data_IF_922122738890
#
_entry.id   IF_922122738890
#
_cell.length_a   1.000
_cell.length_b   1.000
_cell.length_c   1.000
_cell.angle_alpha   90.00
_cell.angle_beta   90.00
_cell.angle_gamma   90.00
#
_symmetry.space_group_name_H-M   'P 1'
#
loop_
_entity.id
_entity.type
_entity.pdbx_description
1 polymer ?
#
# COMPACT_ATOMS: atom_id res chain seq x y z
N UNK A 1 -8.17 -12.31 16.64
CA UNK A 1 -8.83 -10.78 15.93
C UNK A 1 -9.90 -10.17 16.40
N UNK A 2 -10.19 -9.60 16.67
CA UNK A 2 -11.39 -9.16 17.21
C UNK A 2 -11.99 -8.25 15.92
N UNK A 3 -12.94 -8.65 15.70
CA UNK A 3 -13.67 -8.06 14.06
C UNK A 3 -14.42 -6.89 14.41
N UNK A 4 -13.16 -5.80 14.17
CA UNK A 4 -14.41 -3.83 14.18
C UNK A 4 -14.61 -3.91 12.78
N UNK A 5 -16.22 -3.38 12.74
CA UNK A 5 -16.59 -3.25 11.23
C UNK A 5 -16.89 -1.62 11.37
N UNK A 6 -16.53 -0.91 9.96
CA UNK A 6 -17.17 -0.03 10.09
C UNK A 6 -18.02 0.56 8.76
N UNK A 7 -19.14 1.04 8.85
CA UNK A 7 -20.30 1.05 8.31
C UNK A 7 -20.08 2.63 6.71
N UNK A 8 -19.23 2.32 6.29
CA UNK A 8 -18.99 4.09 5.70
C UNK A 8 -20.41 5.03 5.42
N UNK A 9 -21.25 4.03 4.86
CA UNK A 9 -22.40 4.91 5.03
C UNK A 9 -23.25 5.61 6.13
N UNK A 10 -23.31 4.38 6.87
CA UNK A 10 -23.88 5.53 8.66
C UNK A 10 -22.08 6.73 9.04
N UNK A 11 -21.58 6.31 8.48
CA UNK A 11 -19.82 6.84 8.94
C UNK A 11 -20.02 8.26 8.18
N UNK A 12 -20.42 8.47 7.24
CA UNK A 12 -20.47 9.61 6.61
C UNK A 12 -21.67 10.59 6.78
N UNK A 13 -22.89 9.24 7.20
CA UNK A 13 -23.95 10.17 7.04
C UNK A 13 -24.16 10.99 8.22
N UNK A 14 -23.53 10.39 9.56
CA UNK A 14 -23.45 10.62 10.30
C UNK A 14 -22.79 12.28 10.71
N UNK A 15 -21.23 12.22 9.87
CA UNK A 15 -20.66 13.34 10.05
C UNK A 15 -21.26 14.58 9.12
N UNK A 16 -22.10 13.95 7.81
CA UNK A 16 -22.69 15.19 6.62
C UNK A 16 -24.16 14.14 6.68
N UNK A 17 -25.32 14.31 6.74
CA UNK A 17 -26.26 13.81 6.47
C UNK A 17 -26.39 13.92 4.63
N UNK A 18 -26.26 15.16 4.36
CA UNK A 18 -26.17 15.38 2.57
C UNK A 18 -25.03 15.04 1.77
N UNK A 19 -23.82 14.20 2.21
CA UNK A 19 -22.85 13.08 2.03
C UNK A 19 -23.46 12.06 1.61
N UNK A 20 -23.18 11.85 0.17
CA UNK A 20 -22.99 10.20 -0.36
C UNK A 20 -21.72 9.31 -0.65
N UNK A 21 -21.20 8.79 0.15
CA UNK A 21 -19.43 8.17 -0.52
C UNK A 21 -19.76 7.20 -1.26
N UNK A 22 -18.54 7.30 -2.14
CA UNK A 22 -18.03 7.33 -4.21
C UNK A 22 -16.65 5.92 -3.41
N UNK A 23 -16.60 5.19 -4.70
CA UNK A 23 -15.52 4.80 -4.41
C UNK A 23 -14.34 5.11 -4.50
N UNK A 24 -13.57 4.73 -3.06
CA UNK A 24 -12.48 5.67 -2.50
C UNK A 24 -11.12 5.13 -2.76
N UNK A 25 -10.28 6.27 -2.96
CA UNK A 25 -9.09 5.81 -3.26
C UNK A 25 -8.12 5.11 -2.51
N UNK A 26 -6.50 4.93 -2.78
CA UNK A 26 -5.94 4.09 -1.87
C UNK A 26 -5.39 4.84 -0.20
N UNK A 27 -5.10 3.75 0.92
CA UNK A 27 -4.67 4.06 2.01
C UNK A 27 -3.44 4.95 1.53
N UNK A 28 -3.91 6.07 2.62
CA UNK A 28 -2.62 7.07 2.37
C UNK A 28 -2.19 7.90 3.78
N UNK A 29 -0.66 7.26 4.09
CA UNK A 29 -0.29 7.56 5.38
C UNK A 29 0.00 9.25 5.57
N UNK A 30 -0.41 10.06 6.55
CA UNK A 30 -0.58 11.42 6.45
C UNK A 30 0.14 11.63 8.05
N UNK A 31 0.97 12.39 8.44
CA UNK A 31 1.59 12.62 9.37
C UNK A 31 1.76 10.92 10.73
N UNK A 32 2.22 10.51 9.80
CA UNK A 32 2.66 9.11 10.55
C UNK A 32 1.26 8.24 10.63
N UNK A 33 0.25 8.56 10.47
CA UNK A 33 -0.67 7.62 10.28
C UNK A 33 -1.45 7.23 9.03
N UNK A 34 -2.33 6.26 9.12
CA UNK A 34 -3.00 6.19 7.84
C UNK A 34 -4.45 6.24 7.87
N UNK A 35 -4.90 7.07 6.50
CA UNK A 35 -6.18 7.48 6.77
C UNK A 35 -6.74 6.59 4.69
N UNK A 36 -8.13 6.49 4.96
CA UNK A 36 -8.57 6.04 3.91
C UNK A 36 -9.37 7.01 3.57
N UNK A 37 -9.04 8.02 2.65
CA UNK A 37 -9.42 9.04 1.82
C UNK A 37 -10.75 8.40 1.39
N UNK A 38 -11.84 8.81 1.89
CA UNK A 38 -13.29 8.91 1.11
C UNK A 38 -14.13 9.92 0.39
N UNK A 39 -13.52 9.67 -1.05
CA UNK A 39 -14.70 10.74 -1.71
C UNK A 39 -15.57 10.62 -1.35
N UNK A 40 -16.72 12.20 -1.49
CA UNK A 40 -18.04 12.25 -0.90
C UNK A 40 -18.69 13.18 -2.31
N UNK A 41 -20.13 13.06 -2.23
CA UNK A 41 -20.69 13.97 -3.49
C UNK A 41 -22.15 14.54 -2.65
N UNK A 42 -22.26 15.04 -2.55
CA UNK A 42 -23.83 16.25 -2.57
C UNK A 42 -24.60 16.10 -3.99
N UNK A 43 -25.84 15.59 -3.95
CA UNK A 43 -27.24 15.46 -4.89
C UNK A 43 -26.98 17.04 -5.48
N UNK A 44 -27.01 18.27 -4.48
CA UNK A 44 -27.25 19.28 -4.68
C UNK A 44 -25.98 20.29 -5.65
N UNK A 45 -24.74 19.32 -5.72
CA UNK A 45 -23.52 19.33 -6.35
C UNK A 45 -23.70 19.81 -8.02
N UNK A 46 -22.96 20.39 -8.59
CA UNK A 46 -22.52 19.88 -9.86
C UNK A 46 -21.43 18.57 -9.68
N UNK A 47 -22.12 17.35 -10.74
CA UNK A 47 -21.30 15.90 -10.96
C UNK A 47 -19.77 15.96 -10.84
N UNK A 48 -19.16 17.66 -11.24
CA UNK A 48 -17.29 17.08 -10.81
C UNK A 48 -17.09 17.79 -9.59
N UNK A 49 -17.90 18.38 -8.32
CA UNK A 49 -17.89 18.78 -7.08
C UNK A 49 -17.71 17.52 -6.26
N UNK A 50 -15.91 17.45 -6.40
CA UNK A 50 -16.59 16.25 -4.82
C UNK A 50 -15.43 16.94 -3.41
N UNK A 51 -15.69 16.60 -2.61
CA UNK A 51 -15.20 16.59 -1.86
C UNK A 51 -14.05 15.26 -1.26
N UNK A 52 -13.34 15.34 -0.10
CA UNK A 52 -12.51 14.30 0.49
C UNK A 52 -12.79 13.97 1.78
N UNK A 53 -13.33 13.23 2.73
CA UNK A 53 -13.35 13.01 4.11
C UNK A 53 -12.34 11.94 3.88
N UNK A 54 -11.23 12.08 5.39
CA UNK A 54 -10.49 11.56 5.91
C UNK A 54 -10.50 10.54 7.30
N UNK A 55 -10.68 9.77 6.44
CA UNK A 55 -10.81 8.29 7.86
C UNK A 55 -9.78 7.42 8.10
N UNK A 56 -9.60 8.27 9.33
CA UNK A 56 -8.35 7.61 10.50
C UNK A 56 -8.82 5.89 10.64
N UNK A 57 -7.32 4.63 10.43
CA UNK A 57 -7.88 3.94 10.46
C UNK A 57 -7.39 3.61 11.58
N UNK A 58 -6.70 3.99 12.32
CA UNK A 58 -6.73 4.01 13.77
C UNK A 58 -7.78 4.01 14.76
N UNK A 59 -8.52 5.35 14.91
CA UNK A 59 -9.61 5.74 15.25
C UNK A 59 -10.76 5.24 14.96
N UNK A 60 -10.98 4.81 13.60
CA UNK A 60 -12.25 4.89 12.66
C UNK A 60 -13.05 5.64 12.65
N UNK A 61 -12.73 7.06 13.05
CA UNK A 61 -13.41 8.20 12.65
C UNK A 61 -12.68 9.53 11.71
N UNK A 62 -13.42 10.09 11.48
CA UNK A 62 -13.14 11.34 10.08
C UNK A 62 -12.42 12.52 10.97
N UNK A 63 -11.24 12.60 10.63
CA UNK A 63 -10.59 13.50 11.28
C UNK A 63 -10.76 14.97 10.75
N UNK A 64 -10.69 14.85 9.29
CA UNK A 64 -11.35 16.42 8.50
C UNK A 64 -11.72 16.21 7.08
N UNK A 65 -11.75 17.19 6.95
CA UNK A 65 -12.33 17.22 5.31
C UNK A 65 -11.66 18.44 4.72
N UNK A 66 -10.86 17.83 3.40
CA UNK A 66 -10.21 18.81 2.63
C UNK A 66 -9.42 17.83 0.97
N UNK A 67 -9.55 19.17 0.22
CA UNK A 67 -8.71 18.24 -0.90
C UNK A 67 -7.32 19.17 -0.89
N UNK A 68 -6.33 17.82 -0.44
CA UNK A 68 -5.02 18.21 -0.34
C UNK A 68 -4.53 17.55 -1.21
N UNK A 69 -3.76 18.10 -1.79
CA UNK A 69 -2.64 17.56 -2.70
C UNK A 69 -1.56 16.91 -1.84
N UNK A 70 -1.56 15.53 -2.30
CA UNK A 70 -0.62 14.56 -1.28
C UNK A 70 1.09 14.96 -1.75
N UNK A 71 1.70 15.51 -1.20
CA UNK A 71 2.99 15.51 -1.19
C UNK A 71 3.69 14.33 -0.78
N UNK A 72 4.57 13.45 -1.64
CA UNK A 72 4.99 12.28 -1.38
C UNK A 72 6.08 12.49 -1.02
N UNK A 73 7.36 12.57 0.19
CA UNK A 73 8.30 12.70 0.69
C UNK A 73 9.40 11.90 -0.14
N UNK A 74 10.12 13.07 -1.17
CA UNK A 74 11.67 11.60 -1.94
C UNK A 74 12.38 11.54 -1.03
N UNK A 75 12.00 10.00 -0.58
CA UNK A 75 12.70 9.02 0.29
C UNK A 75 13.54 7.77 -0.44
N UNK A 76 14.64 7.97 0.13
CA UNK A 76 15.72 6.80 -0.18
C UNK A 76 14.98 5.42 -0.17
N UNK A 77 14.24 4.96 -1.41
CA UNK A 77 13.39 4.00 -1.89
C UNK A 77 14.05 2.98 -2.46
N UNK A 78 13.84 1.27 -2.38
CA UNK A 78 14.35 0.62 -3.52
C UNK A 78 13.43 0.18 -4.92
N UNK A 79 14.10 0.46 -5.78
CA UNK A 79 13.35 0.50 -7.00
C UNK A 79 13.37 -1.34 -7.54
N UNK A 80 11.86 -1.39 -7.66
CA UNK A 80 11.74 -3.17 -8.09
C UNK A 80 12.50 -3.17 -9.33
N UNK A 81 12.79 -2.79 -9.74
CA UNK A 81 13.25 -2.77 -11.22
C UNK A 81 12.66 -4.00 -12.37
N UNK A 82 13.19 -5.20 -12.67
CA UNK A 82 12.37 -5.92 -13.49
C UNK A 82 11.26 -7.03 -12.30
N UNK A 83 11.14 -6.56 -11.20
CA UNK A 83 10.29 -7.53 -10.02
C UNK A 83 8.75 -6.58 -10.41
N UNK A 84 8.71 -5.78 -10.79
CA UNK A 84 7.67 -4.87 -10.71
C UNK A 84 6.37 -5.32 -12.06
N UNK A 85 7.26 -5.89 -13.19
CA UNK A 85 6.74 -6.55 -14.37
C UNK A 85 6.33 -7.72 -13.46
N UNK A 86 6.71 -8.82 -12.96
CA UNK A 86 5.90 -9.75 -12.36
C UNK A 86 4.79 -9.45 -11.27
N UNK A 87 4.97 -8.37 -10.64
CA UNK A 87 4.05 -8.09 -9.83
C UNK A 87 2.54 -7.32 -10.19
N UNK A 88 3.03 -6.66 -11.84
CA UNK A 88 1.58 -6.09 -12.53
C UNK A 88 1.08 -7.48 -13.10
N UNK A 89 1.93 -8.39 -13.96
CA UNK A 89 0.87 -9.57 -14.00
C UNK A 89 0.15 -10.12 -13.02
N UNK A 90 0.41 -10.17 -11.82
CA UNK A 90 -0.54 -10.39 -10.35
C UNK A 90 -1.85 -9.92 -10.47
N UNK A 91 -1.57 -8.59 -10.82
CA UNK A 91 -2.90 -7.39 -9.99
C UNK A 91 -3.65 -7.34 -11.38
N UNK A 92 -4.95 -7.05 -11.03
CA UNK A 92 -6.04 -6.64 -11.83
C UNK A 92 -5.22 -5.16 -12.47
N UNK A 93 -5.18 -5.54 -13.81
CA UNK A 93 -4.92 -4.02 -14.23
C UNK A 93 -6.38 -3.11 -14.59
N UNK A 94 -7.06 -2.85 -13.58
CA UNK A 94 -8.33 -2.11 -13.74
C UNK A 94 -7.90 -0.71 -13.58
N UNK A 95 -6.78 0.08 -13.53
CA UNK A 95 -5.72 1.18 -14.08
C UNK A 95 -4.38 0.95 -13.86
N UNK A 96 -3.50 1.15 -14.68
CA UNK A 96 -2.23 1.58 -14.28
C UNK A 96 -1.74 2.03 -13.05
N UNK A 97 -2.89 2.65 -12.18
CA UNK A 97 -2.04 2.85 -11.07
C UNK A 97 -2.56 2.24 -9.92
N UNK A 98 -3.35 1.35 -9.75
CA UNK A 98 -3.00 0.26 -8.57
C UNK A 98 -1.72 -0.55 -8.45
N UNK A 99 -0.97 -0.46 -9.70
CA UNK A 99 0.27 -1.23 -9.14
C UNK A 99 1.82 0.14 -8.85
N UNK A 100 0.63 1.12 -8.78
CA UNK A 100 1.97 2.73 -8.09
C UNK A 100 1.30 2.97 -6.86
N UNK A 101 0.85 2.72 -6.46
CA UNK A 101 0.13 3.02 -4.77
C UNK A 101 0.43 2.44 -3.61
N UNK A 102 0.27 2.94 -2.57
CA UNK A 102 0.45 2.63 -1.25
C UNK A 102 -0.70 1.39 -0.98
N UNK A 103 0.23 0.19 -0.95
CA UNK A 103 -0.28 -1.29 -0.01
C UNK A 103 -1.67 -1.69 -0.30
N UNK A 104 -2.21 -1.11 -1.87
CA UNK A 104 -3.26 -1.62 -2.05
C UNK A 104 -3.41 -2.63 -3.49
N UNK A 105 -3.89 -3.91 -3.12
CA UNK A 105 -3.69 -4.97 -4.07
C UNK A 105 -5.78 -5.54 -4.66
N UNK A 106 -5.29 -5.16 -5.66
CA UNK A 106 -6.56 -5.72 -6.39
C UNK A 106 -5.77 -7.35 -7.47
N UNK A 107 -6.73 -8.21 -6.92
CA UNK A 107 -6.86 -9.25 -7.67
C UNK A 107 -7.89 -9.70 -8.56
N UNK A 108 -7.76 -10.61 -9.99
CA UNK A 108 -8.86 -11.29 -10.16
C UNK A 108 -8.96 -12.86 -9.69
N UNK A 109 -9.90 -13.17 -9.63
CA UNK A 109 -10.15 -14.63 -8.98
C UNK A 109 -9.33 -15.68 -9.68
N UNK A 110 -8.50 -15.34 -10.77
CA UNK A 110 -8.09 -16.78 -11.41
C UNK A 110 -6.51 -16.57 -11.28
N UNK A 111 -5.86 -15.46 -10.77
CA UNK A 111 -4.75 -15.49 -11.04
C UNK A 111 -3.67 -15.76 -10.08
N UNK A 112 -4.50 -16.15 -8.34
CA UNK A 112 -3.89 -16.79 -7.20
C UNK A 112 -3.46 -18.24 -7.38
N UNK A 113 -4.07 -18.86 -8.67
CA UNK A 113 -3.97 -20.47 -8.58
C UNK A 113 -2.30 -20.87 -9.01
N UNK A 114 -1.79 -21.21 -7.78
CA UNK A 114 -0.56 -21.86 -7.39
C UNK A 114 0.22 -20.86 -7.04
N UNK A 115 -0.34 -20.12 -6.15
CA UNK A 115 0.29 -18.91 -5.43
C UNK A 115 0.22 -19.67 -3.98
N UNK A 116 1.46 -19.01 -3.46
CA UNK A 116 1.65 -19.57 -2.06
C UNK A 116 0.70 -19.63 -1.07
N UNK A 117 -0.10 -18.83 -1.08
CA UNK A 117 -1.65 -17.68 0.02
C UNK A 117 -2.42 -19.32 -0.06
N UNK A 118 -2.34 -20.67 -1.33
CA UNK A 118 -3.48 -21.57 -1.62
C UNK A 118 -2.86 -22.02 -0.53
N UNK A 119 -1.64 -22.33 -0.05
CA UNK A 119 -1.20 -23.09 0.87
C UNK A 119 -0.73 -22.60 2.82
N UNK A 120 -0.71 -21.37 2.61
CA UNK A 120 0.07 -20.54 3.61
C UNK A 120 -1.21 -19.63 4.35
N UNK A 121 -2.26 -19.12 3.68
CA UNK A 121 -3.36 -18.49 4.60
C UNK A 121 -4.33 -19.33 3.39
N UNK A 122 -4.99 -20.79 3.28
CA UNK A 122 -6.45 -21.13 2.80
C UNK A 122 -7.30 -21.17 2.83
N UNK A 123 -7.59 -20.13 4.15
CA UNK A 123 -8.97 -19.31 4.21
C UNK A 123 -9.00 -17.97 3.82
N UNK A 124 -7.97 -17.39 3.26
CA UNK A 124 -7.84 -15.80 2.83
C UNK A 124 -7.78 -16.08 1.17
N UNK A 125 -7.15 -17.52 0.60
CA UNK A 125 -6.71 -17.80 -0.29
C UNK A 125 -8.65 -18.10 -0.90
N UNK A 126 -9.35 -18.81 -0.05
CA UNK A 126 -10.56 -19.27 -0.82
C UNK A 126 -11.32 -17.99 -0.70
N UNK A 127 -11.52 -16.85 0.26
CA UNK A 127 -12.11 -15.61 0.05
C UNK A 127 -11.89 -14.47 -0.91
N UNK A 128 -10.37 -15.24 -1.79
CA UNK A 128 -10.29 -13.58 -2.67
C UNK A 128 -10.23 -14.57 -4.05
N UNK A 129 -10.21 -15.70 -3.99
CA UNK A 129 -10.82 -16.69 -5.28
C UNK A 129 -12.36 -16.88 -5.42
N UNK A 130 -12.99 -16.22 -4.71
CA UNK A 130 -14.44 -16.27 -5.33
C UNK A 130 -14.70 -14.76 -6.02
N UNK A 131 -14.06 -13.92 -6.41
CA UNK A 131 -14.20 -12.87 -7.20
C UNK A 131 -13.55 -11.94 -7.01
N UNK A 132 -13.17 -11.11 -8.29
CA UNK A 132 -12.52 -10.04 -8.22
C UNK A 132 -12.69 -9.15 -7.02
N UNK A 133 -11.34 -9.34 -6.56
CA UNK A 133 -11.26 -8.76 -4.94
C UNK A 133 -9.67 -7.84 -5.15
N UNK A 134 -10.17 -6.20 -4.54
CA UNK A 134 -9.60 -5.37 -3.48
C UNK A 134 -9.19 -5.25 -2.22
N UNK A 135 -7.85 -5.39 -1.65
CA UNK A 135 -7.52 -5.30 -0.32
C UNK A 135 -6.87 -4.30 -0.04
N UNK A 136 -6.46 -3.75 1.09
CA UNK A 136 -5.71 -2.99 1.78
C UNK A 136 -4.70 -3.35 2.90
N UNK A 137 -3.35 -3.29 2.79
CA UNK A 137 -2.87 -3.53 3.72
C UNK A 137 -1.77 -2.65 4.37
N UNK A 138 -1.97 -2.96 5.65
CA UNK A 138 -1.58 -2.25 7.12
C UNK A 138 -0.43 -2.87 7.46
N UNK A 139 0.48 -2.41 6.68
CA UNK A 139 1.89 -2.88 6.85
C UNK A 139 3.16 -1.14 7.02
N UNK A 140 4.19 -1.79 7.62
CA UNK A 140 4.95 -0.74 7.61
C UNK A 140 5.79 -0.05 6.21
N UNK A 141 5.56 -1.16 5.84
CA UNK A 141 6.35 -0.98 3.58
C UNK A 141 5.56 -0.24 3.19
N UNK A 142 5.61 0.85 2.19
CA UNK A 142 5.15 1.64 1.12
C UNK A 142 5.98 1.07 -0.03
N UNK A 143 4.86 1.26 -0.70
CA UNK A 143 4.68 1.46 -2.49
C UNK A 143 4.19 2.86 -2.80
N UNK A 144 5.31 3.17 -3.70
CA UNK A 144 5.11 4.39 -5.16
C UNK A 144 6.15 4.35 -5.90
N UNK A 145 5.42 4.52 -7.35
CA UNK A 145 5.95 4.67 -8.22
C UNK A 145 7.41 3.36 -8.82
N UNK A 146 6.67 2.03 -8.49
CA UNK A 146 7.39 0.90 -8.10
C UNK A 146 8.75 1.19 -7.31
N UNK A 147 8.47 2.10 -6.56
CA UNK A 147 9.73 2.55 -5.18
C UNK A 147 8.96 1.66 -4.31
N UNK A 148 10.14 0.87 -2.81
CA UNK A 148 9.46 0.48 -2.12
C UNK A 148 10.29 1.14 -0.44
N UNK A 149 9.75 1.69 0.47
CA UNK A 149 10.15 1.85 1.58
C UNK A 149 9.64 0.83 3.11
N UNK A 150 10.40 1.67 3.92
CA UNK A 150 10.11 1.37 5.38
C UNK A 150 9.73 0.23 5.66
N UNK A 151 9.81 -1.37 5.23
CA UNK A 151 10.20 -2.40 5.27
C UNK A 151 10.46 -3.04 4.16
N UNK A 152 11.25 -2.98 3.35
CA UNK A 152 11.43 -3.85 2.19
C UNK A 152 11.24 -5.35 2.37
N UNK A 153 11.97 -6.24 2.76
CA UNK A 153 11.26 -7.07 3.28
C UNK A 153 10.16 -7.85 3.80
N UNK A 154 9.59 -7.02 4.54
CA UNK A 154 8.26 -7.07 4.96
C UNK A 154 7.13 -6.98 3.71
N UNK A 155 7.36 -6.53 2.90
CA UNK A 155 6.98 -6.34 1.12
C UNK A 155 7.16 -7.54 0.91
N UNK A 156 8.17 -7.86 0.03
CA UNK A 156 8.86 -8.85 -0.73
C UNK A 156 8.00 -9.90 -0.02
N UNK A 157 8.46 -10.15 1.49
CA UNK A 157 7.36 -11.87 2.24
C UNK A 157 6.10 -11.59 1.78
N UNK A 158 5.58 -10.67 2.00
CA UNK A 158 4.02 -10.46 1.82
C UNK A 158 3.28 -10.61 0.55
N UNK A 159 4.27 -10.14 -0.61
CA UNK A 159 3.94 -10.08 -1.68
C UNK A 159 4.36 -11.58 -2.55
N UNK A 160 5.34 -12.05 -2.15
CA UNK A 160 5.86 -13.54 -2.10
C UNK A 160 4.50 -14.38 -1.92
N UNK A 161 3.57 -14.10 -1.17
CA UNK A 161 2.29 -15.06 -1.03
C UNK A 161 1.03 -15.27 -2.16
N UNK A 162 1.64 -13.81 -3.22
CA UNK A 162 0.67 -14.05 -4.08
C UNK A 162 1.21 -14.78 -5.46
N UNK A 163 2.85 -14.66 -5.78
CA UNK A 163 3.10 -15.47 -6.67
C UNK A 163 3.17 -16.85 -6.35
N UNK A 164 3.72 -17.72 -7.70
CA UNK A 164 4.27 -19.12 -7.17
C UNK A 164 5.51 -18.82 -6.04
N UNK A 165 5.71 -20.28 -5.67
CA UNK A 165 6.92 -20.01 -4.95
C UNK A 165 8.01 -20.15 -5.53
N UNK A 166 8.47 -20.52 -6.59
CA UNK A 166 9.53 -20.48 -7.77
C UNK A 166 9.84 -19.35 -8.41
N UNK A 167 9.03 -18.10 -7.67
CA UNK A 167 9.01 -16.55 -8.55
C UNK A 167 10.00 -15.52 -7.63
N UNK A 168 11.10 -15.32 -8.22
CA UNK A 168 12.23 -14.47 -7.74
C UNK A 168 11.79 -13.19 -7.39
N UNK A 169 11.60 -12.49 -6.83
CA UNK A 169 10.83 -11.29 -6.27
C UNK A 169 12.39 -10.09 -6.52
N UNK A 170 13.29 -10.87 -5.83
CA UNK A 170 14.61 -9.86 -5.74
C UNK A 170 15.51 -9.92 -6.79
N UNK A 171 14.50 -10.27 -8.14
CA UNK A 171 15.36 -9.98 -9.11
C UNK A 171 15.62 -8.43 -9.94
N UNK A 172 16.67 -7.81 -10.20
CA UNK A 172 16.43 -6.92 -10.32
C UNK A 172 16.24 -5.63 -9.45
N UNK A 173 15.78 -5.80 -8.36
CA UNK A 173 15.46 -4.90 -7.28
C UNK A 173 17.27 -4.06 -7.62
N UNK A 174 16.97 -2.66 -6.88
CA UNK A 174 17.98 -1.14 -7.03
C UNK A 174 18.23 -0.90 -5.01
N UNK A 175 19.16 -1.46 -4.64
CA UNK A 175 19.30 -0.99 -3.12
C UNK A 175 19.79 0.42 -3.41
N UNK A 176 19.07 1.22 -3.03
CA UNK A 176 20.35 2.97 -3.10
C UNK A 176 20.91 2.77 -1.68
N UNK A 177 22.52 3.65 -1.89
CA UNK A 177 23.40 3.70 -0.98
C UNK A 177 22.93 4.31 0.37
N UNK A 178 21.98 4.86 0.62
CA UNK A 178 21.65 5.09 2.07
C UNK A 178 20.84 4.00 2.47
N UNK A 179 20.27 2.83 2.28
CA UNK A 179 19.60 2.01 2.41
C UNK A 179 20.48 0.42 2.22
N UNK A 180 21.64 0.00 2.09
CA UNK A 180 22.95 -0.65 2.27
C UNK A 180 23.67 -0.25 3.39
N UNK A 181 24.59 -2.03 3.61
CA UNK A 181 24.60 -1.47 4.70
C UNK A 181 26.69 -1.73 4.20
N UNK A 182 26.92 -1.01 2.91
CA UNK A 182 28.00 -0.93 2.70
C UNK A 182 28.32 1.01 2.34
N UNK A 183 27.33 1.36 2.41
CA UNK A 183 26.90 3.06 2.07
C UNK A 183 26.87 3.13 0.11
N UNK A 184 27.01 1.76 -0.40
CA UNK A 184 26.99 1.71 -2.15
C UNK A 184 25.38 1.26 -2.39
N UNK A 185 25.60 1.76 -3.91
CA UNK A 185 24.12 1.50 -4.70
C UNK A 185 24.37 -0.27 -4.87
N UNK A 186 23.54 -1.09 -5.03
CA UNK A 186 23.38 -1.85 -5.33
C UNK A 186 22.21 -2.86 -6.22
N UNK A 187 22.44 -3.30 -7.44
CA UNK A 187 21.78 -4.09 -8.11
C UNK A 187 21.48 -5.86 -7.75
N UNK A 188 20.66 -6.10 -7.16
CA UNK A 188 20.69 -7.49 -6.64
C UNK A 188 19.73 -8.38 -7.59
N UNK A 189 19.78 -9.75 -7.41
CA UNK A 189 19.56 -10.61 -8.58
C UNK A 189 18.86 -11.43 -7.50
N UNK A 190 19.56 -11.70 -6.54
CA UNK A 190 18.56 -12.69 -5.55
C UNK A 190 18.42 -12.76 -4.13
N UNK A 191 17.68 -13.25 -3.44
CA UNK A 191 17.74 -13.17 -2.17
C UNK A 191 18.55 -12.98 -1.26
N UNK A 192 19.45 -13.70 -1.45
CA UNK A 192 21.13 -13.69 -0.62
C UNK A 192 22.00 -12.24 -0.86
N UNK A 193 21.99 -11.98 -2.19
CA UNK A 193 22.11 -10.71 -2.56
C UNK A 193 21.56 -9.59 -1.58
N UNK A 194 20.61 -9.39 -2.27
CA UNK A 194 19.62 -8.59 -1.09
C UNK A 194 20.35 -8.65 0.37
N UNK A 195 19.61 -9.59 0.72
CA UNK A 195 19.98 -10.10 2.04
C UNK A 195 21.36 -9.45 2.75
N UNK A 196 22.19 -9.81 1.99
CA UNK A 196 23.89 -8.99 2.04
C UNK A 196 23.65 -7.89 1.67
N UNK A 197 23.27 -6.73 0.93
CA UNK A 197 23.82 -5.18 0.87
C UNK A 197 22.62 -4.76 1.53
N UNK A 198 21.25 -4.66 1.46
CA UNK A 198 20.11 -4.35 2.40
C UNK A 198 19.84 -4.05 3.72
N UNK A 199 20.37 -2.89 4.42
CA UNK A 199 20.15 -2.67 5.94
C UNK A 199 18.72 -2.52 6.45
N UNK A 200 17.96 -3.63 6.80
CA UNK A 200 16.30 -2.96 7.39
C UNK A 200 16.33 -2.31 8.34
N UNK A 201 17.49 -2.16 9.11
CA UNK A 201 17.65 -1.43 10.61
C UNK A 201 17.44 0.51 10.20
N UNK A 202 18.40 0.67 8.96
CA UNK A 202 18.67 1.71 8.30
C UNK A 202 17.18 2.24 7.58
N UNK A 203 16.70 1.23 6.85
CA UNK A 203 15.24 1.95 6.21
C UNK A 203 13.99 2.19 7.24
N UNK A 204 14.12 1.33 8.27
CA UNK A 204 13.45 1.27 9.39
C UNK A 204 13.38 2.32 10.46
N UNK A 205 14.32 2.95 10.78
CA UNK A 205 14.69 4.02 11.00
C UNK A 205 14.15 5.21 10.30
N UNK A 206 14.87 5.72 9.27
CA UNK A 206 14.43 6.13 8.22
C UNK A 206 13.01 6.01 8.32
N UNK A 207 12.31 5.49 8.34
CA UNK A 207 10.57 5.48 7.99
C UNK A 207 10.43 5.72 9.64
N UNK A 208 10.96 5.67 10.36
CA UNK A 208 10.19 6.09 12.08
C UNK A 208 10.64 8.17 11.77
N UNK A 209 12.05 8.30 11.46
CA UNK A 209 12.19 9.41 10.97
C UNK A 209 11.01 10.00 10.04
N UNK A 210 10.51 9.64 8.91
CA UNK A 210 9.49 9.69 7.78
C UNK A 210 8.20 10.35 8.70
N UNK A 211 7.87 9.53 9.63
CA UNK A 211 6.92 9.80 10.35
C UNK A 211 6.65 10.29 11.32
N UNK A 212 7.98 11.10 11.90
CA UNK A 212 8.21 11.71 13.08
C UNK A 212 8.43 13.75 12.16
N UNK A 213 8.97 13.33 11.14
CA UNK A 213 9.02 14.86 10.41
C UNK A 213 7.75 15.60 9.97
N UNK A 214 6.97 14.31 9.17
CA UNK A 214 5.05 14.87 9.13
C UNK A 214 4.21 14.97 10.71
N UNK A 215 4.85 14.85 11.77
CA UNK A 215 3.82 15.51 12.94
C UNK A 215 4.44 17.06 13.23
N UNK A 216 5.52 17.77 12.91
CA UNK A 216 6.09 18.61 13.09
C UNK A 216 5.58 19.88 12.68
N UNK A 217 4.22 20.09 11.95
CA UNK A 217 3.97 21.08 11.29
C UNK A 217 2.83 21.64 12.30
N UNK A 218 2.96 23.08 12.66
CA UNK A 218 2.84 23.69 13.49
C UNK A 218 1.28 23.97 14.18
#
# INVERSE_FOLDING_TARGET
MEESKVDLYHLVGDYNENYFPVPTGDIVEINGKDYLPIAVHNPDWYITKRKQLWLNLETKQIDWEDTKIQQFPKTPSVDLGSSKEKLIEMTISQTYYDSLRQNQLSFHQDVLKGSVLEKAAPKVYQLLSKQDSQFYLLIDSKIYNHEVYGDVPQFLDLYQLFVPANTNLDEGLKIPAELSKDDQEHSVNTKEEFDLYYDVAKDRELNKQRRILVEKEE
#
